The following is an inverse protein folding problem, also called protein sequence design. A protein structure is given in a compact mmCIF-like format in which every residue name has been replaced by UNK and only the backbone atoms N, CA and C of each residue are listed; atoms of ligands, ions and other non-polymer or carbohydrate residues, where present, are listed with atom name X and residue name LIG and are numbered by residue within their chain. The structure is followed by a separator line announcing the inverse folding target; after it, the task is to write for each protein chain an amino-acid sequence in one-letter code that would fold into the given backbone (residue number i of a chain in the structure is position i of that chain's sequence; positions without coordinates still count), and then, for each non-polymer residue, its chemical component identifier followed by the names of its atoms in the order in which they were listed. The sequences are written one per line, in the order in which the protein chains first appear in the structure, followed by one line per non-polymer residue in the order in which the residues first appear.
data_IF_502109607125
#
_entry.id   IF_502109607125
#
_cell.length_a   1.000
_cell.length_b   1.000
_cell.length_c   1.000
_cell.angle_alpha   90.00
_cell.angle_beta   90.00
_cell.angle_gamma   90.00
#
_symmetry.space_group_name_H-M   'P 1'
#
loop_
_entity.id
_entity.type
_entity.pdbx_description
1 polymer ?
#
# COMPACT_ATOMS: atom_id res chain seq x y z
N UNK A 1 8.47 -11.35 -17.76
CA UNK A 1 9.59 -11.02 -16.35
C UNK A 1 10.70 -10.63 -16.62
N UNK A 2 11.30 -11.00 -17.61
CA UNK A 2 12.57 -11.04 -18.08
C UNK A 2 12.71 -9.50 -18.34
N UNK A 3 12.13 -9.31 -19.54
CA UNK A 3 12.06 -8.35 -20.40
C UNK A 3 12.10 -6.82 -19.41
N UNK A 4 10.73 -6.58 -18.65
CA UNK A 4 10.39 -6.23 -17.58
C UNK A 4 11.46 -5.80 -16.81
N UNK A 5 12.51 -6.83 -16.28
CA UNK A 5 13.91 -6.38 -15.38
C UNK A 5 14.78 -5.53 -16.15
N UNK A 6 15.13 -5.99 -17.11
CA UNK A 6 16.07 -5.28 -18.42
C UNK A 6 16.14 -4.05 -18.89
N UNK A 7 14.67 -3.55 -18.72
CA UNK A 7 14.36 -2.11 -19.09
C UNK A 7 14.11 -1.29 -18.11
N UNK A 8 14.42 -1.88 -16.50
CA UNK A 8 14.31 -1.04 -15.57
C UNK A 8 15.96 -0.26 -15.23
N UNK A 9 16.79 -0.78 -15.53
CA UNK A 9 18.04 -0.57 -15.73
C UNK A 9 18.64 0.61 -16.47
N UNK A 10 17.69 0.91 -17.39
CA UNK A 10 18.22 2.42 -18.36
C UNK A 10 17.22 3.24 -18.42
N UNK A 11 16.06 3.34 -17.23
CA UNK A 11 14.84 4.33 -17.51
C UNK A 11 14.41 4.96 -16.16
N UNK A 12 13.67 6.24 -16.15
CA UNK A 12 13.10 6.85 -15.18
C UNK A 12 12.18 5.96 -14.50
N UNK A 13 11.98 4.76 -14.79
CA UNK A 13 10.75 3.81 -13.97
C UNK A 13 10.48 4.20 -12.38
N UNK A 14 11.56 3.19 -12.16
CA UNK A 14 12.26 3.20 -10.49
C UNK A 14 11.27 4.66 -10.02
N UNK A 15 12.07 5.39 -10.85
CA UNK A 15 11.95 6.84 -10.02
C UNK A 15 10.80 7.61 -10.10
N UNK A 16 9.97 7.30 -11.06
CA UNK A 16 8.98 7.60 -10.72
C UNK A 16 7.79 6.89 -10.10
N UNK A 17 7.73 5.55 -9.45
CA UNK A 17 7.50 4.30 -8.57
C UNK A 17 7.52 5.08 -6.92
N UNK A 18 8.89 5.75 -7.40
CA UNK A 18 9.49 6.14 -5.71
C UNK A 18 8.63 7.79 -5.62
N UNK A 19 8.71 8.38 -6.69
CA UNK A 19 8.17 9.43 -6.32
C UNK A 19 6.39 9.54 -6.09
N UNK A 20 6.04 8.56 -6.65
CA UNK A 20 4.90 8.39 -6.27
C UNK A 20 4.35 7.54 -4.70
N UNK A 21 5.44 6.77 -4.29
CA UNK A 21 5.34 6.20 -2.74
C UNK A 21 5.88 7.42 -1.80
N UNK A 22 6.49 8.87 -2.30
CA UNK A 22 6.86 9.40 -1.47
C UNK A 22 5.87 10.56 -1.48
N UNK A 23 4.75 10.81 -2.23
CA UNK A 23 3.74 11.88 -2.46
C UNK A 23 2.79 10.87 -1.69
N UNK A 24 2.37 9.52 -2.17
CA UNK A 24 1.50 9.27 -1.09
C UNK A 24 1.79 9.29 0.50
N UNK A 25 3.12 8.89 0.57
CA UNK A 25 3.30 8.81 2.30
C UNK A 25 3.49 10.46 2.82
N UNK A 26 3.86 11.28 2.14
CA UNK A 26 3.56 12.70 2.83
C UNK A 26 2.21 13.46 2.64
N UNK A 27 1.13 12.72 1.71
CA UNK A 27 -0.02 13.23 1.85
C UNK A 27 -0.82 12.48 2.47
N UNK A 28 -0.55 11.19 3.07
CA UNK A 28 -1.31 10.74 3.98
C UNK A 28 -2.00 11.26 5.04
N UNK A 29 -1.35 12.01 5.84
CA UNK A 29 -1.56 12.40 7.26
C UNK A 29 -2.90 13.55 7.20
N UNK A 30 -2.94 14.68 5.37
CA UNK A 30 -4.04 15.09 5.40
C UNK A 30 -4.89 14.36 5.08
N UNK A 31 -5.12 13.17 4.49
CA UNK A 31 -6.41 12.77 3.62
C UNK A 31 -7.35 12.97 5.01
N UNK A 32 -7.21 12.63 5.97
CA UNK A 32 -8.14 13.01 7.34
C UNK A 32 -8.91 14.49 7.35
N UNK A 33 -8.36 15.39 6.48
CA UNK A 33 -8.89 16.94 6.84
C UNK A 33 -9.76 17.34 5.70
N UNK A 34 -10.71 16.81 4.97
CA UNK A 34 -11.49 16.60 4.28
C UNK A 34 -11.91 15.95 2.96
N UNK A 35 -12.86 15.80 2.12
CA UNK A 35 -13.43 15.62 0.82
C UNK A 35 -11.86 15.60 -0.22
N UNK A 36 -11.61 17.23 0.06
CA UNK A 36 -10.68 17.29 -0.88
C UNK A 36 -9.75 16.27 -1.12
N UNK A 37 -8.76 16.48 0.09
CA UNK A 37 -8.12 15.85 0.58
C UNK A 37 -7.75 14.61 0.26
N UNK A 38 -9.64 13.90 0.85
CA UNK A 38 -9.11 12.45 0.18
C UNK A 38 -9.73 11.84 -1.10
N UNK A 39 -9.72 12.88 -2.13
CA UNK A 39 -9.94 12.96 -3.31
C UNK A 39 -8.24 13.22 -4.24
N UNK A 40 -7.54 14.01 -3.55
CA UNK A 40 -6.06 14.14 -4.14
C UNK A 40 -5.61 12.90 -3.57
N UNK A 41 -5.42 11.96 -2.06
CA UNK A 41 -4.76 10.93 -1.84
C UNK A 41 -5.31 9.74 -2.63
N UNK A 42 -6.65 9.74 -3.43
CA UNK A 42 -7.07 8.92 -4.49
C UNK A 42 -6.52 8.98 -5.21
N UNK A 43 -6.14 10.11 -5.86
CA UNK A 43 -4.67 11.15 -7.04
C UNK A 43 -3.64 10.13 -6.89
N UNK A 44 -3.20 10.31 -5.74
CA UNK A 44 -1.66 9.50 -5.54
C UNK A 44 -1.95 7.95 -5.84
N UNK A 45 -2.88 7.25 -5.13
CA UNK A 45 -3.08 5.99 -5.66
C UNK A 45 -3.28 6.02 -7.01
N UNK A 46 -3.63 6.21 -7.80
CA UNK A 46 -3.85 6.38 -9.18
C UNK A 46 -2.44 6.31 -9.68
N UNK A 47 -1.54 7.22 -9.75
CA UNK A 47 -0.37 7.84 -9.88
C UNK A 47 0.41 6.67 -9.64
N UNK A 48 0.26 6.12 -8.15
CA UNK A 48 0.96 4.98 -7.89
C UNK A 48 0.82 3.95 -8.92
N UNK A 49 -1.19 3.50 -9.27
CA UNK A 49 -0.70 2.06 -9.99
C UNK A 49 -0.44 2.25 -11.13
N UNK A 50 -0.93 4.22 -12.30
CA UNK A 50 0.22 4.34 -13.32
C UNK A 50 1.19 3.80 -13.43
N UNK A 51 2.30 4.29 -12.42
CA UNK A 51 3.54 3.74 -12.16
C UNK A 51 4.00 2.22 -12.72
N UNK A 52 3.08 1.66 -11.66
CA UNK A 52 3.50 0.25 -11.81
C UNK A 52 2.96 -0.38 -13.00
N UNK A 53 1.95 0.43 -14.05
CA UNK A 53 1.62 -0.23 -15.10
C UNK A 53 2.88 0.12 -15.85
N UNK A 54 3.43 1.19 -15.82
CA UNK A 54 4.20 1.66 -16.45
C UNK A 54 5.71 0.81 -16.26
N UNK A 55 5.55 0.38 -15.28
CA UNK A 55 6.98 -0.05 -14.85
C UNK A 55 6.65 -1.89 -16.13
N UNK A 56 5.82 -2.41 -15.50
CA UNK A 56 5.23 -3.42 -16.21
C UNK A 56 5.10 -3.45 -18.08
N UNK A 57 4.96 -2.68 -18.60
CA UNK A 57 4.98 -2.20 -20.13
C UNK A 57 5.28 -3.17 -20.79
N UNK A 58 6.41 -3.68 -20.45
CA UNK A 58 6.97 -4.57 -21.38
C UNK A 58 6.70 -6.06 -21.55
N UNK A 59 5.45 -6.23 -20.76
CA UNK A 59 5.25 -7.75 -20.66
C UNK A 59 3.51 -7.85 -20.66
N UNK A 60 3.27 -8.56 -21.37
CA UNK A 60 1.32 -8.62 -21.85
C UNK A 60 0.97 -9.07 -20.52
N UNK A 61 1.14 -9.75 -19.94
CA UNK A 61 0.40 -10.48 -19.04
C UNK A 61 0.43 -10.07 -17.89
N UNK A 62 2.22 -9.89 -17.22
CA UNK A 62 1.85 -8.25 -16.14
C UNK A 62 1.38 -7.25 -16.14
N UNK A 63 1.11 -6.87 -17.93
CA UNK A 63 0.59 -5.63 -18.19
C UNK A 63 -1.12 -5.67 -17.43
N UNK A 64 -1.56 -6.80 -18.56
CA UNK A 64 -3.22 -7.04 -18.02
C UNK A 64 -3.56 -7.28 -16.73
N UNK A 65 -2.74 -7.89 -15.87
CA UNK A 65 -2.58 -7.91 -14.63
C UNK A 65 -3.39 -6.91 -13.36
N UNK A 66 -2.14 -5.96 -13.94
CA UNK A 66 -1.75 -4.77 -13.05
C UNK A 66 -2.94 -3.97 -13.39
N UNK A 67 -3.49 -3.55 -15.13
CA UNK A 67 -4.71 -2.92 -15.31
C UNK A 67 -5.64 -3.72 -14.60
N UNK A 68 -5.90 -4.59 -15.01
CA UNK A 68 -6.94 -4.80 -13.97
C UNK A 68 -7.49 -4.64 -12.87
N UNK A 69 -6.26 -5.43 -11.60
CA UNK A 69 -6.13 -4.52 -10.19
C UNK A 69 -6.43 -3.36 -10.24
N UNK A 70 -5.61 -1.91 -11.26
CA UNK A 70 -5.79 -0.79 -10.70
C UNK A 70 -6.98 -0.70 -11.47
N UNK A 71 -8.34 -1.11 -12.09
CA UNK A 71 -9.69 -0.86 -11.88
C UNK A 71 -10.25 -1.63 -11.08
N UNK A 72 -10.03 -2.72 -10.28
CA UNK A 72 -10.33 -3.18 -9.48
C UNK A 72 -10.05 -2.31 -7.89
N UNK A 73 -9.02 -1.17 -8.04
CA UNK A 73 -8.91 -0.50 -6.89
C UNK A 73 -9.89 0.52 -7.01
N UNK A 74 -9.81 1.49 -8.30
CA UNK A 74 -10.37 2.73 -8.44
C UNK A 74 -11.98 2.40 -8.37
N UNK A 75 -12.50 1.10 -8.82
CA UNK A 75 -13.86 1.33 -8.54
C UNK A 75 -14.24 0.58 -7.05
N UNK A 76 -13.42 -0.34 -6.12
CA UNK A 76 -13.59 -0.17 -4.82
C UNK A 76 -13.99 1.04 -4.50
N UNK A 77 -12.62 2.19 -4.63
CA UNK A 77 -12.13 3.69 -4.17
C UNK A 77 -13.05 4.21 -4.35
N UNK A 78 -13.74 4.21 -5.49
CA UNK A 78 -15.14 5.23 -6.06
C UNK A 78 -15.87 4.98 -5.23
N UNK A 79 -16.60 3.39 -4.96
CA UNK A 79 -17.41 3.08 -4.38
C UNK A 79 -18.00 3.28 -2.89
N UNK A 80 -16.41 3.33 -2.62
CA UNK A 80 -16.15 3.92 -1.12
C UNK A 80 -16.35 5.21 -0.54
N UNK A 81 -15.60 6.07 -1.67
CA UNK A 81 -16.30 7.32 -1.73
C UNK A 81 -17.47 8.21 -1.62
N UNK A 82 -18.27 7.35 -2.88
CA UNK A 82 -19.39 7.98 -2.97
C UNK A 82 -20.34 7.40 -2.21
N UNK A 83 -20.31 6.44 -1.52
CA UNK A 83 -21.00 5.99 -0.22
C UNK A 83 -20.35 6.38 1.18
N UNK A 84 -19.88 7.74 1.15
CA UNK A 84 -19.25 8.69 2.20
C UNK A 84 -18.71 8.08 3.13
N UNK A 85 -17.86 6.79 3.09
CA UNK A 85 -17.12 5.64 3.58
C UNK A 85 -17.93 4.71 4.42
N UNK A 86 -19.21 4.29 4.07
CA UNK A 86 -20.47 3.30 4.23
C UNK A 86 -20.27 2.22 3.58
N UNK A 87 -18.96 1.93 2.79
CA UNK A 87 -19.40 0.67 1.89
C UNK A 87 -19.00 -0.25 2.95
N UNK A 88 -19.92 -1.74 2.21
CA UNK A 88 -20.24 -2.84 2.83
C UNK A 88 -18.50 -3.45 3.10
N UNK A 89 -18.23 -4.09 4.50
CA UNK A 89 -16.64 -4.84 4.12
C UNK A 89 -15.89 -5.21 3.47
N UNK A 90 -16.72 -5.94 2.65
CA UNK A 90 -16.91 -7.00 1.18
C UNK A 90 -15.97 -5.62 0.39
N UNK A 91 -15.96 -4.34 0.14
CA UNK A 91 -15.39 -4.10 -0.72
C UNK A 91 -14.30 -3.33 -0.42
N UNK A 92 -13.88 -3.03 1.04
CA UNK A 92 -13.13 -2.74 1.85
C UNK A 92 -12.10 -4.10 1.53
N UNK A 93 -12.02 -5.13 1.69
CA UNK A 93 -11.68 -6.11 1.71
C UNK A 93 -11.05 -6.43 0.01
N UNK A 94 -12.32 -6.08 -0.67
CA UNK A 94 -11.55 -6.18 -2.20
C UNK A 94 -10.62 -5.29 -2.60
N UNK A 95 -10.92 -4.22 -1.94
CA UNK A 95 -9.77 -2.78 -2.34
C UNK A 95 -8.37 -3.09 -1.86
N UNK A 96 -8.27 -3.86 -0.41
CA UNK A 96 -6.90 -3.96 0.44
C UNK A 96 -6.59 -5.08 -0.47
N UNK A 97 -7.50 -5.97 -0.68
CA UNK A 97 -6.69 -7.52 -1.20
C UNK A 97 -6.07 -7.40 -2.53
N UNK A 98 -6.83 -6.72 -3.72
CA UNK A 98 -5.98 -5.96 -4.68
C UNK A 98 -5.10 -5.01 -4.86
N UNK A 99 -5.38 -4.32 -3.75
CA UNK A 99 -3.44 -3.61 -3.33
C UNK A 99 -2.50 -4.16 -3.30
N UNK A 100 -3.04 -5.22 -2.28
CA UNK A 100 -1.88 -6.37 -1.50
C UNK A 100 -1.43 -6.91 -2.59
N UNK A 101 -1.77 -7.50 -3.96
CA UNK A 101 -1.69 -7.91 -4.92
C UNK A 101 -0.37 -7.52 -5.69
N UNK A 102 -1.13 -5.84 -6.05
CA UNK A 102 -0.30 -5.06 -6.36
C UNK A 102 1.08 -4.55 -5.82
N UNK A 103 0.74 -4.67 -5.11
CA UNK A 103 2.22 -3.74 -4.37
C UNK A 103 3.25 -4.85 -4.06
N UNK A 104 2.73 -6.17 -3.74
CA UNK A 104 3.57 -7.52 -3.68
C UNK A 104 4.16 -7.82 -5.04
N UNK A 105 3.74 -7.58 -5.89
CA UNK A 105 3.75 -7.64 -7.86
C UNK A 105 4.97 -6.51 -8.09
N UNK A 106 5.15 -5.36 -7.67
CA UNK A 106 6.02 -4.32 -7.68
C UNK A 106 6.91 -5.06 -6.68
N UNK A 107 7.05 -5.36 -5.74
CA UNK A 107 8.01 -5.45 -4.48
C UNK A 107 9.32 -6.68 -5.57
N UNK A 108 8.14 -8.02 -5.88
CA UNK A 108 9.00 -8.69 -6.09
C UNK A 108 9.63 -8.52 -7.33
N UNK A 109 9.12 -7.72 -8.72
CA UNK A 109 10.35 -7.14 -9.51
C UNK A 109 11.47 -6.48 -9.15
N UNK A 110 11.05 -5.52 -8.23
CA UNK A 110 12.59 -4.63 -7.77
C UNK A 110 13.43 -5.44 -6.88
N UNK A 111 12.27 -6.60 -5.87
CA UNK A 111 13.75 -7.64 -5.34
C UNK A 111 14.63 -8.28 -6.13
N UNK A 112 13.74 -9.12 -7.42
CA UNK A 112 14.49 -9.41 -8.40
C UNK A 112 15.65 -8.44 -9.25
N UNK A 113 15.36 -7.26 -9.65
CA UNK A 113 16.33 -6.09 -9.78
C UNK A 113 17.16 -6.14 -9.27
N UNK A 114 17.55 -5.90 -8.17
CA UNK A 114 18.35 -5.67 -7.16
C UNK A 114 19.24 -7.18 -7.36
N UNK A 115 18.64 -7.67 -6.76
CA UNK A 115 19.19 -9.43 -6.97
C UNK A 115 20.11 -9.75 -8.26
N UNK A 116 20.01 -8.96 -9.23
CA UNK A 116 20.56 -9.27 -10.66
C UNK A 116 21.43 -7.97 -10.95
N UNK A 117 21.41 -6.81 -10.11
CA UNK A 117 22.20 -6.15 -10.16
C UNK A 117 23.47 -6.43 -9.81
N UNK A 118 24.49 -6.11 -10.70
CA UNK A 118 26.41 -6.25 -10.27
C UNK A 118 26.93 -5.23 -9.45
N UNK A 119 26.17 -4.12 -9.83
CA UNK A 119 26.73 -2.39 -9.17
C UNK A 119 25.40 -1.96 -8.42
N UNK A 120 25.90 -1.19 -7.71
CA UNK A 120 24.69 -0.43 -6.78
C UNK A 120 24.81 0.91 -7.54
N UNK A 121 23.50 1.11 -8.39
CA UNK A 121 23.61 2.57 -9.18
C UNK A 121 22.38 3.23 -8.13
N UNK A 122 21.69 4.79 -8.84
CA UNK A 122 21.08 5.04 -8.13
C UNK A 122 20.28 4.39 -8.46
N UNK A 123 19.22 4.13 -9.50
CA UNK A 123 17.91 2.86 -9.60
C UNK A 123 18.10 1.54 -8.52
N UNK A 124 19.40 0.85 -8.07
CA UNK A 124 19.28 0.19 -7.33
C UNK A 124 18.96 0.95 -6.22
N UNK A 125 19.49 1.94 -5.45
CA UNK A 125 19.15 2.67 -4.25
C UNK A 125 17.64 2.59 -4.05
N UNK A 126 17.12 3.37 -5.63
CA UNK A 126 15.36 3.58 -5.20
C UNK A 126 14.30 2.97 -5.38
N UNK A 127 15.11 1.53 -5.98
CA UNK A 127 14.57 0.10 -5.94
C UNK A 127 14.12 -0.30 -4.39
N UNK A 128 15.40 -0.13 -3.69
CA UNK A 128 15.62 -0.70 -2.32
C UNK A 128 14.61 0.64 -1.29
N UNK A 129 14.89 1.61 -1.12
CA UNK A 129 14.16 3.00 -0.50
C UNK A 129 12.30 2.30 -0.78
N UNK A 130 12.04 2.41 -2.39
CA UNK A 130 10.93 2.11 -2.54
C UNK A 130 10.45 0.78 -1.71
N UNK A 131 10.97 -0.28 -1.96
CA UNK A 131 10.00 -1.70 -1.33
C UNK A 131 10.43 -1.18 0.45
N UNK A 132 11.10 -0.63 0.78
CA UNK A 132 11.01 -0.58 2.49
C UNK A 132 9.56 0.22 2.44
N UNK A 133 9.04 1.30 2.02
CA UNK A 133 8.08 2.22 1.37
C UNK A 133 6.51 1.14 1.49
N UNK A 134 6.68 0.74 0.48
CA UNK A 134 6.36 -0.19 0.21
C UNK A 134 6.00 -1.78 1.08
N UNK A 135 6.77 -2.21 1.62
CA UNK A 135 6.18 -3.23 2.80
C UNK A 135 6.03 -2.84 4.22
N UNK A 136 5.81 -1.19 4.11
CA UNK A 136 5.37 -0.23 5.18
C UNK A 136 3.66 -0.20 4.46
N UNK A 137 3.43 -0.10 3.37
CA UNK A 137 1.98 -0.38 3.02
C UNK A 137 1.52 -1.95 3.41
N UNK A 138 2.54 -2.76 2.94
CA UNK A 138 2.08 -4.39 2.67
C UNK A 138 1.50 -4.41 4.22
N UNK A 139 2.23 -4.20 5.11
CA UNK A 139 1.87 -4.13 6.76
C UNK A 139 0.17 -3.26 7.48
N UNK A 140 0.04 -1.41 6.67
CA UNK A 140 -1.10 -1.46 6.39
C UNK A 140 -2.06 -2.16 5.98
N UNK A 141 -1.97 -2.68 4.91
CA UNK A 141 -3.19 -3.20 4.64
C UNK A 141 -3.34 -4.84 5.99
N UNK A 142 -2.67 -5.41 5.98
CA UNK A 142 -2.79 -6.51 6.70
C UNK A 142 -3.50 -5.88 8.06
N UNK A 143 -3.32 -4.85 8.90
CA UNK A 143 -3.71 -4.47 9.69
C UNK A 143 -5.09 -3.73 9.69
N UNK A 144 -5.50 -3.26 8.51
CA UNK A 144 -6.55 -2.81 8.32
C UNK A 144 -7.78 -4.14 7.75
N UNK A 145 -7.22 -4.50 7.30
CA UNK A 145 -7.84 -6.42 7.44
C UNK A 145 -8.54 -6.82 8.60
N UNK A 146 -7.23 -6.73 9.45
CA UNK A 146 -7.55 -7.70 10.83
C UNK A 146 -8.24 -6.47 12.12
N UNK A 147 -8.26 -5.36 11.35
CA UNK A 147 -9.43 -4.52 12.11
C UNK A 147 -11.16 -4.72 12.20
N UNK A 148 -10.66 -4.80 10.06
CA UNK A 148 -12.32 -4.81 9.73
C UNK A 148 -12.83 -6.54 10.43
N UNK A 149 -12.01 -6.98 10.36
CA UNK A 149 -12.70 -8.42 10.72
C UNK A 149 -12.66 -8.65 12.22
N UNK A 150 -11.88 -7.78 13.08
CA UNK A 150 -11.96 -8.25 14.65
C UNK A 150 -12.47 -6.62 14.68
N UNK A 151 -12.91 -5.85 15.10
CA UNK A 151 -12.98 -4.94 15.58
C UNK A 151 -12.38 -4.78 16.90
N UNK A 152 -12.17 -3.75 17.02
CA UNK A 152 -11.18 -3.37 18.42
C UNK A 152 -10.20 -4.41 18.51
N UNK A 153 -9.47 -4.81 17.24
CA UNK A 153 -7.86 -5.40 17.37
C UNK A 153 -6.65 -4.54 17.98
N UNK A 154 -6.79 -3.37 17.65
CA UNK A 154 -5.84 -2.09 18.02
C UNK A 154 -6.65 -1.37 18.71
N UNK A 155 -5.45 -0.84 19.81
CA UNK A 155 -6.43 0.27 20.65
C UNK A 155 -5.11 1.33 20.78
N UNK A 156 -5.32 2.69 20.57
CA UNK A 156 -4.88 3.99 20.71
C UNK A 156 -4.67 4.43 22.24
N UNK A 157 -3.34 4.73 22.78
CA UNK A 157 -3.65 5.05 24.36
C UNK A 157 -4.60 6.48 24.56
N UNK A 158 -4.48 7.27 23.41
CA UNK A 158 -5.51 8.41 23.13
C UNK A 158 -7.40 8.22 23.53
N UNK A 159 -7.39 6.80 23.20
CA UNK A 159 -8.89 6.35 22.97
C UNK A 159 -9.45 7.30 21.46
N UNK A 160 -8.61 6.83 20.75
CA UNK A 160 -9.32 7.73 19.58
C UNK A 160 -9.02 6.32 18.69
N UNK A 161 -10.52 6.61 17.56
CA UNK A 161 -10.92 5.44 16.57
C UNK A 161 -9.33 5.12 15.99
N UNK A 162 -9.26 3.79 15.24
CA UNK A 162 -8.22 3.78 14.45
C UNK A 162 -8.54 3.65 13.02
N UNK A 163 -7.88 4.49 12.74
CA UNK A 163 -8.54 4.88 11.05
C UNK A 163 -7.03 4.35 10.41
N UNK A 164 -7.32 3.89 8.69
CA UNK A 164 -6.53 3.88 8.01
C UNK A 164 -4.82 4.54 8.07
N UNK A 165 -4.88 6.01 8.07
CA UNK A 165 -3.75 6.76 8.68
C UNK A 165 -3.05 6.53 9.79
N UNK A 166 -3.86 6.18 11.07
CA UNK A 166 -3.07 5.62 12.32
C UNK A 166 -2.47 4.28 11.96
N UNK A 167 -3.28 3.11 11.14
CA UNK A 167 -2.52 1.77 11.30
C UNK A 167 -1.57 2.03 10.36
N UNK A 168 -1.39 3.35 9.14
CA UNK A 168 -0.31 3.34 8.57
C UNK A 168 0.78 3.97 9.15
N UNK A 169 0.85 4.71 10.09
CA UNK A 169 1.56 5.56 11.50
C UNK A 169 2.29 3.89 11.73
N UNK A 170 1.22 3.39 11.94
CA UNK A 170 1.87 2.29 13.46
C UNK A 170 2.64 1.10 12.43
N UNK A 171 2.02 0.90 11.07
CA UNK A 171 3.19 0.09 10.64
C UNK A 171 4.68 0.80 10.27
N UNK A 172 4.45 1.93 9.96
CA UNK A 172 5.86 3.11 9.65
C UNK A 172 6.66 2.85 10.84
N UNK A 173 5.95 3.11 11.95
CA UNK A 173 6.94 2.90 13.55
C UNK A 173 7.40 1.13 13.96
N UNK A 174 6.64 0.24 13.26
CA UNK A 174 6.71 -1.01 13.96
C UNK A 174 8.10 -1.17 12.63
N UNK A 175 7.87 -1.07 11.51
CA UNK A 175 9.01 -1.51 10.90
C UNK A 175 10.36 -0.77 10.55
N UNK A 176 10.53 0.47 11.24
CA UNK A 176 11.38 1.28 11.46
C UNK A 176 11.82 1.01 13.05
N UNK A 177 11.36 0.38 13.59
CA UNK A 177 12.10 -0.89 15.31
C UNK A 177 11.59 0.92 16.21
N UNK A 178 10.82 1.68 15.85
CA UNK A 178 10.87 3.28 16.84
C UNK A 178 9.40 2.23 18.18
N UNK A 179 8.81 2.07 17.96
CA UNK A 179 7.90 0.84 18.35
C UNK A 179 7.54 2.25 20.00
N UNK A 180 6.83 3.70 19.57
CA UNK A 180 6.43 4.37 20.66
C UNK A 180 5.07 3.89 21.33
N UNK A 181 4.44 2.64 21.12
CA UNK A 181 3.53 1.89 22.10
C UNK A 181 2.29 2.97 22.15
N UNK A 182 2.08 4.08 21.14
CA UNK A 182 1.17 4.61 21.10
C UNK A 182 -0.24 4.50 20.86
N UNK A 183 -0.20 3.24 19.63
CA UNK A 183 -1.06 2.37 19.19
C UNK A 183 -0.47 1.13 19.76
N UNK A 184 -1.47 0.02 20.31
CA UNK A 184 -1.20 -1.63 20.82
C UNK A 184 -1.81 -2.24 19.88
N UNK A 185 -1.36 -3.45 19.21
CA UNK A 185 -2.73 -5.18 19.35
C UNK A 185 -2.90 -5.17 20.19
N UNK A 186 -4.18 -5.46 20.32
CA UNK A 186 -4.62 -6.26 21.77
C UNK A 186 -5.10 -7.83 20.84
N UNK A 187 -5.29 -8.96 21.34
CA UNK A 187 -5.26 -10.12 21.06
C UNK A 187 -7.00 -9.79 21.29
N UNK A 188 -7.07 -10.99 19.81
CA UNK A 188 -8.81 -10.93 19.67
C UNK A 188 -9.49 -11.40 21.09
N UNK A 189 -10.46 -11.00 21.62
CA UNK A 189 -11.05 -11.29 22.43
C UNK A 189 -11.50 -12.22 22.74
N UNK A 190 -11.47 -13.15 24.07
CA UNK A 190 -11.24 -15.00 24.47
C UNK A 190 -12.90 -15.20 24.34
N UNK A 191 -13.73 -14.52 22.97
CA UNK A 191 -15.15 -15.07 23.27
C UNK A 191 -15.74 -15.65 22.51
N UNK A 192 -14.74 -16.48 21.88
CA UNK A 192 -15.29 -17.10 20.39
C UNK A 192 -15.22 -18.74 20.61
N UNK A 193 -14.17 -19.19 21.48
CA UNK A 193 -14.08 -20.50 22.06
C UNK A 193 -14.44 -21.07 23.48
N UNK A 194 -16.07 -21.77 22.67
CA UNK A 194 -16.47 -21.80 24.31
C UNK A 194 -15.83 -23.21 24.81
N UNK A 195 -15.35 -23.21 26.07
CA UNK A 195 -14.22 -24.59 26.85
C UNK A 195 -14.63 -25.76 26.50
#
# INVERSE_FOLDING_TARGET
MRDTIHSLAGGNKIAFILLSILLLNISYPFSETGTVAALLFVGFYLFLTGSAIYLVSSDRQLLSISVLLAIIIALAGGITIASNFTAPVWIILLWNAALFVQVTLIITLLVLFIIQAKVVTREVLFAAVSIYFMLAGIFTVMYVVTESLSPEAFISSSGTEMTWQRLNYFSLVTISTLGYGDIVPIAPPRSRFPP
#
